data_IF_109396049767
#
_entry.id   IF_109396049767
#
_cell.length_a   1.000
_cell.length_b   1.000
_cell.length_c   1.000
_cell.angle_alpha   90.00
_cell.angle_beta   90.00
_cell.angle_gamma   90.00
#
_symmetry.space_group_name_H-M   'P 1'
#
loop_
_entity.id
_entity.type
_entity.pdbx_description
1 polymer ?
#
# COMPACT_ATOMS: atom_id res chain seq x y z
N UNK A 1 -26.96 0.40 -2.36
CA UNK A 1 -26.65 2.01 -2.05
C UNK A 1 -25.55 2.28 -1.03
N UNK A 2 -25.92 1.60 -0.02
CA UNK A 2 -24.57 1.49 0.99
C UNK A 2 -23.50 0.76 0.56
N UNK A 3 -23.24 0.45 -0.17
CA UNK A 3 -22.14 -0.37 -0.98
C UNK A 3 -21.26 0.73 -1.97
N UNK A 4 -22.03 1.44 -2.89
CA UNK A 4 -21.23 2.78 -3.47
C UNK A 4 -20.61 3.43 -2.54
N UNK A 5 -21.23 3.90 -1.26
CA UNK A 5 -21.33 5.27 -0.72
C UNK A 5 -19.57 4.75 0.06
N UNK A 6 -19.72 3.21 0.48
CA UNK A 6 -18.87 2.92 1.57
C UNK A 6 -17.35 3.14 0.20
N UNK A 7 -17.60 2.13 -0.81
CA UNK A 7 -16.82 2.11 -1.65
C UNK A 7 -15.71 3.50 -2.02
N UNK A 8 -16.40 4.05 -2.11
CA UNK A 8 -16.47 5.75 -2.84
C UNK A 8 -14.94 6.28 -1.63
N UNK A 9 -15.69 6.09 -0.21
CA UNK A 9 -15.52 6.51 0.91
C UNK A 9 -13.83 5.87 0.83
N UNK A 10 -13.97 4.47 0.80
CA UNK A 10 -12.71 3.69 0.86
C UNK A 10 -11.45 4.08 -0.51
N UNK A 11 -11.65 4.18 -1.38
CA UNK A 11 -11.05 4.09 -2.63
C UNK A 11 -10.43 6.37 -1.82
N UNK A 12 -11.32 6.99 -1.44
CA UNK A 12 -10.84 8.37 -1.46
C UNK A 12 -9.67 7.95 -0.40
N UNK A 13 -10.06 7.15 0.87
CA UNK A 13 -8.93 7.22 2.11
C UNK A 13 -7.59 6.60 2.03
N UNK A 14 -7.66 6.09 0.60
CA UNK A 14 -6.85 4.94 0.28
C UNK A 14 -6.07 6.18 -0.78
N UNK A 15 -6.54 6.96 -1.17
CA UNK A 15 -5.58 8.08 -2.39
C UNK A 15 -5.21 9.15 -1.40
N UNK A 16 -6.20 9.65 -0.30
CA UNK A 16 -5.49 10.78 0.47
C UNK A 16 -4.20 9.90 1.84
N UNK A 17 -4.49 8.51 1.71
CA UNK A 17 -3.05 7.51 2.69
C UNK A 17 -1.80 7.45 1.91
N UNK A 18 -1.77 7.63 0.23
CA UNK A 18 -0.55 7.93 -0.15
C UNK A 18 -0.43 8.81 -0.28
N UNK A 19 -0.85 9.64 -0.47
CA UNK A 19 -0.41 11.62 -0.26
C UNK A 19 0.07 11.76 1.12
N UNK A 20 -0.61 11.45 2.18
CA UNK A 20 0.06 11.35 3.42
C UNK A 20 0.89 11.19 3.82
N UNK A 21 1.21 9.56 3.55
CA UNK A 21 2.44 8.83 3.53
C UNK A 21 4.00 9.55 3.19
N UNK A 22 3.65 10.32 2.11
CA UNK A 22 4.73 11.16 1.44
C UNK A 22 5.21 12.28 2.25
N UNK A 23 4.23 12.61 3.06
CA UNK A 23 4.40 13.56 4.36
C UNK A 23 4.89 13.77 5.59
N UNK A 24 4.93 12.04 5.63
CA UNK A 24 5.67 11.44 7.17
C UNK A 24 6.89 11.62 7.23
N UNK A 25 7.75 12.14 8.13
CA UNK A 25 9.01 12.46 8.16
C UNK A 25 9.59 11.23 8.80
N UNK A 26 10.25 10.28 8.57
CA UNK A 26 10.94 8.95 8.75
C UNK A 26 11.81 8.38 7.83
N UNK A 27 13.08 8.37 8.78
CA UNK A 27 14.06 7.92 8.03
C UNK A 27 13.31 6.30 7.20
N UNK A 28 12.79 5.38 7.49
CA UNK A 28 12.13 4.64 7.25
C UNK A 28 11.64 4.79 5.86
N UNK A 29 10.70 5.78 5.65
CA UNK A 29 9.81 5.83 4.44
C UNK A 29 11.16 6.65 3.09
N UNK A 30 11.77 7.49 4.15
CA UNK A 30 12.72 8.61 3.02
C UNK A 30 13.17 7.54 1.82
N UNK A 31 13.01 8.26 0.63
CA UNK A 31 13.38 7.73 -0.72
C UNK A 31 12.85 6.15 -0.88
N UNK A 32 11.86 5.77 -0.47
CA UNK A 32 11.19 4.29 -0.57
C UNK A 32 10.03 4.53 -1.43
N UNK A 33 9.27 3.49 -2.17
CA UNK A 33 8.37 3.36 -2.96
C UNK A 33 7.63 2.45 -1.46
N UNK A 34 6.65 3.62 -1.10
CA UNK A 34 5.56 3.07 0.18
C UNK A 34 4.34 2.81 -0.84
N UNK A 35 4.05 1.74 -0.93
CA UNK A 35 2.37 1.55 -1.77
C UNK A 35 1.28 1.15 -0.68
N UNK A 36 0.07 1.36 -1.01
CA UNK A 36 -1.22 0.97 -0.61
C UNK A 36 -1.68 -0.36 -1.43
N UNK A 37 -1.19 -1.59 -0.92
CA UNK A 37 -1.82 -2.87 -1.75
C UNK A 37 -3.25 -3.25 -1.86
N UNK A 38 -3.85 -2.62 -0.65
CA UNK A 38 -5.43 -2.91 -0.57
C UNK A 38 -5.82 -1.60 0.90
N UNK A 39 -6.87 -1.65 0.88
CA UNK A 39 -7.56 -1.34 1.93
C UNK A 39 -8.81 -1.61 2.43
N UNK A 40 -9.10 -2.30 3.44
CA UNK A 40 -10.49 -3.15 3.90
C UNK A 40 -10.89 -2.64 4.95
N UNK A 41 -12.21 -1.58 4.94
CA UNK A 41 -12.90 -1.14 6.35
C UNK A 41 -14.05 -2.09 6.62
N UNK A 42 -14.10 -1.85 7.72
CA UNK A 42 -15.06 -2.71 8.70
C UNK A 42 -16.19 -2.16 7.78
N UNK A 43 -17.95 -2.93 8.27
CA UNK A 43 -18.83 -2.52 7.69
C UNK A 43 -19.29 -1.46 8.27
N UNK A 44 -19.22 -0.88 9.59
CA UNK A 44 -19.91 0.22 10.22
C UNK A 44 -18.82 1.22 9.88
N UNK A 45 -17.45 1.65 9.09
CA UNK A 45 -16.40 2.11 8.92
C UNK A 45 -15.34 2.95 10.10
N UNK A 46 -15.98 1.97 10.93
CA UNK A 46 -14.57 2.51 11.96
C UNK A 46 -13.56 1.96 12.10
N UNK A 47 -13.11 1.00 11.40
CA UNK A 47 -11.94 0.60 11.07
C UNK A 47 -11.36 -0.19 9.29
N UNK A 48 -10.21 0.99 9.50
CA UNK A 48 -9.55 0.42 7.97
C UNK A 48 -8.84 -0.13 8.39
N UNK A 49 -8.28 -1.24 7.57
CA UNK A 49 -7.12 -2.05 7.91
C UNK A 49 -6.35 -1.77 6.49
N UNK A 50 -5.16 -0.96 6.20
CA UNK A 50 -4.22 -0.21 5.84
C UNK A 50 -3.37 -1.29 5.49
N UNK A 51 -3.03 -2.38 4.24
CA UNK A 51 -1.95 -3.01 4.22
C UNK A 51 -1.32 -2.62 3.02
N UNK A 52 -0.07 -1.51 3.56
CA UNK A 52 1.19 -1.13 3.26
C UNK A 52 2.78 -2.00 2.63
N UNK A 53 2.54 -2.16 1.48
CA UNK A 53 3.66 -3.10 0.74
C UNK A 53 4.60 -1.99 0.10
N UNK A 54 6.08 -2.48 0.28
CA UNK A 54 7.42 -2.11 -0.62
C UNK A 54 8.06 -2.89 -1.50
N UNK A 55 8.93 -2.30 -2.09
CA UNK A 55 9.87 -3.65 -3.01
C UNK A 55 11.12 -3.98 -2.11
N UNK A 56 11.21 -3.08 -0.80
CA UNK A 56 12.92 -3.66 -0.44
C UNK A 56 12.91 -4.88 0.97
N UNK A 57 11.89 -5.71 0.88
CA UNK A 57 11.45 -7.21 1.11
C UNK A 57 10.75 -6.64 2.39
N UNK A 58 10.08 -8.27 3.39
CA UNK A 58 9.33 -8.03 4.00
C UNK A 58 9.71 -7.33 5.60
N UNK A 59 10.98 -7.68 5.53
CA UNK A 59 11.80 -7.29 6.84
C UNK A 59 11.84 -5.26 7.13
N UNK A 60 11.62 -4.61 6.03
CA UNK A 60 11.62 -3.64 5.74
C UNK A 60 10.30 -3.05 5.44
N UNK A 61 9.82 -3.40 5.21
CA UNK A 61 7.99 -3.02 4.71
C UNK A 61 7.58 -2.98 6.40
N UNK A 62 7.92 -4.23 7.25
CA UNK A 62 7.49 -3.91 9.11
C UNK A 62 8.11 -3.07 9.13
N UNK A 63 9.64 -2.56 9.09
CA UNK A 63 10.21 -0.81 9.74
C UNK A 63 9.44 0.18 9.23
N UNK A 64 9.23 -0.11 7.93
CA UNK A 64 8.10 1.26 7.43
C UNK A 64 6.46 0.73 8.19
N UNK A 65 5.53 -0.20 8.01
CA UNK A 65 4.71 0.00 9.18
C UNK A 65 5.01 0.52 10.33
N UNK A 66 5.90 -0.08 11.02
CA UNK A 66 6.15 0.70 12.49
C UNK A 66 6.30 2.18 12.71
N UNK A 67 7.02 2.68 11.52
CA UNK A 67 6.99 4.03 11.25
C UNK A 67 6.12 4.32 11.38
N UNK A 68 4.98 4.37 10.67
CA UNK A 68 3.65 4.29 10.22
C UNK A 68 2.65 4.38 11.42
N UNK A 69 2.78 3.64 12.28
CA UNK A 69 2.24 2.99 13.36
C UNK A 69 2.78 4.26 14.41
N UNK A 70 3.80 4.94 14.14
CA UNK A 70 4.14 5.88 15.34
C UNK A 70 3.90 6.74 14.71
N UNK A 71 3.51 7.06 13.63
CA UNK A 71 2.92 8.95 12.96
C UNK A 71 1.93 8.17 12.78
N UNK A 72 0.87 7.69 13.40
CA UNK A 72 -0.45 7.36 13.35
C UNK A 72 -1.49 8.42 13.58
N UNK A 73 -1.06 9.32 14.73
CA UNK A 73 -2.21 10.69 15.32
C UNK A 73 -2.08 11.69 14.09
N UNK A 74 -0.63 11.71 13.54
CA UNK A 74 -0.62 12.86 12.58
C UNK A 74 -1.29 12.38 11.26
N UNK A 75 -1.77 10.94 10.75
CA UNK A 75 -2.01 10.64 9.71
C UNK A 75 -3.43 10.58 9.78
N UNK A 76 -4.21 10.24 10.94
CA UNK A 76 -5.53 10.19 11.12
C UNK A 76 -5.44 11.62 11.42
N UNK A 77 -5.12 12.88 11.70
CA UNK A 77 -5.06 14.12 11.57
C UNK A 77 -5.61 14.71 10.11
N UNK A 78 -4.39 14.67 9.42
CA UNK A 78 -4.41 14.95 8.17
C UNK A 78 -5.57 14.27 7.41
N UNK A 79 -5.73 13.15 7.39
CA UNK A 79 -6.97 12.15 6.64
C UNK A 79 -8.17 12.71 7.06
N UNK A 80 -8.57 12.94 8.55
CA UNK A 80 -9.77 14.05 8.78
C UNK A 80 -10.10 15.23 7.94
N UNK A 81 -9.07 16.17 8.19
CA UNK A 81 -9.25 17.12 7.90
C UNK A 81 -9.44 17.32 6.08
N UNK A 82 -8.87 16.42 5.66
CA UNK A 82 -8.19 16.46 4.18
C UNK A 82 -10.07 15.80 3.52
N UNK A 83 -10.42 15.31 4.11
CA UNK A 83 -11.87 14.79 3.63
C UNK A 83 -12.84 14.67 4.73
N UNK A 84 -13.05 15.88 5.41
CA UNK A 84 -13.52 16.48 6.87
C UNK A 84 -14.63 15.56 6.84
N UNK A 85 -13.97 14.51 7.49
CA UNK A 85 -15.05 12.98 7.71
C UNK A 85 -15.53 13.35 9.44
N UNK A 86 -16.62 13.01 9.44
CA UNK A 86 -17.78 13.46 10.43
C UNK A 86 -16.77 12.25 12.01
N UNK A 87 -16.28 11.24 11.27
CA UNK A 87 -15.38 10.59 12.10
C UNK A 87 -14.30 9.86 11.30
N UNK A 88 -13.06 9.65 12.10
CA UNK A 88 -11.83 8.91 11.24
C UNK A 88 -11.76 7.92 11.72
N UNK A 89 -11.61 7.01 11.20
CA UNK A 89 -11.69 5.37 11.24
C UNK A 89 -10.29 5.17 11.62
N UNK A 90 -10.07 4.22 12.90
CA UNK A 90 -9.45 3.89 13.04
C UNK A 90 -8.08 2.93 12.10
N UNK A 91 -7.01 3.49 12.03
CA UNK A 91 -6.22 2.68 10.78
C UNK A 91 -5.34 1.38 11.72
N UNK A 92 -5.35 0.65 11.01
CA UNK A 92 -4.25 -0.61 11.32
C UNK A 92 -3.69 -1.04 9.99
N UNK A 93 -2.49 -0.80 9.83
CA UNK A 93 -1.23 -0.69 9.27
C UNK A 93 -0.77 -2.05 9.30
N UNK A 94 -0.72 -2.88 8.24
CA UNK A 94 -0.54 -4.35 8.15
C UNK A 94 0.84 -4.84 7.02
N UNK A 95 2.21 -4.86 7.66
CA UNK A 95 2.88 -5.28 6.06
C UNK A 95 2.19 -6.17 4.84
N UNK A 96 2.45 -6.24 3.89
CA UNK A 96 1.80 -6.59 2.67
C UNK A 96 3.15 -7.08 1.83
N UNK A 97 3.42 -8.39 1.54
CA UNK A 97 4.39 -8.97 0.54
C UNK A 97 4.44 -8.70 -0.53
N UNK A 98 2.66 -8.43 -1.26
CA UNK A 98 2.15 -8.33 -2.52
C UNK A 98 3.42 -7.65 -3.66
N UNK A 99 3.29 -6.27 -3.31
CA UNK A 99 4.46 -5.46 -4.12
C UNK A 99 5.60 -6.47 -4.23
N UNK A 100 6.47 -6.94 -3.68
CA UNK A 100 7.76 -7.49 -4.08
C UNK A 100 7.16 -8.97 -4.54
N UNK A 101 6.21 -9.61 -4.28
CA UNK A 101 6.34 -10.85 -5.03
C UNK A 101 5.24 -10.76 -6.34
N UNK A 102 4.99 -9.80 -6.09
CA UNK A 102 4.45 -9.27 -8.06
C UNK A 102 5.72 -9.25 -8.73
N UNK A 103 6.81 -8.27 -8.26
CA UNK A 103 8.21 -8.01 -8.74
C UNK A 103 8.36 -9.12 -9.57
N UNK A 104 8.89 -9.67 -8.28
CA UNK A 104 9.42 -11.37 -8.64
C UNK A 104 8.43 -12.75 -9.75
N UNK A 105 7.39 -12.17 -9.70
CA UNK A 105 6.85 -13.21 -10.68
C UNK A 105 6.90 -12.45 -12.21
N UNK A 106 6.71 -11.43 -11.79
CA UNK A 106 7.18 -10.49 -13.41
C UNK A 106 8.76 -10.90 -13.54
N UNK A 107 9.14 -11.04 -12.81
CA UNK A 107 10.48 -11.20 -13.55
C UNK A 107 11.25 -12.29 -14.00
N UNK A 108 10.22 -13.52 -13.58
CA UNK A 108 10.43 -14.75 -13.71
C UNK A 108 9.75 -14.99 -14.92
N UNK A 109 8.67 -14.04 -15.36
CA UNK A 109 8.00 -14.67 -16.35
C UNK A 109 8.92 -13.79 -17.71
N UNK A 110 9.26 -12.55 -17.57
CA UNK A 110 10.36 -12.37 -18.80
C UNK A 110 11.46 -12.94 -19.05
N UNK A 111 12.02 -13.68 -17.86
CA UNK A 111 13.31 -14.37 -17.97
C UNK A 111 12.85 -15.53 -18.64
N UNK A 112 11.65 -16.39 -18.52
CA UNK A 112 10.97 -17.12 -19.38
C UNK A 112 10.77 -16.42 -20.71
N UNK A 113 10.45 -15.74 -21.17
CA UNK A 113 9.85 -15.55 -22.21
C UNK A 113 11.07 -15.11 -22.87
N UNK A 114 12.48 -14.50 -22.61
CA UNK A 114 13.46 -14.19 -23.01
C UNK A 114 14.42 -15.25 -23.45
N UNK A 115 14.32 -16.58 -22.68
CA UNK A 115 14.90 -17.93 -22.37
C UNK A 115 14.16 -18.61 -23.57
N UNK A 116 12.68 -18.93 -23.67
CA UNK A 116 11.90 -19.09 -25.30
C UNK A 116 12.33 -18.74 -26.41
N UNK A 117 12.25 -17.23 -26.61
CA UNK A 117 12.99 -16.29 -27.52
C UNK A 117 14.52 -17.01 -27.99
N UNK A 118 15.05 -16.96 -27.47
CA UNK A 118 16.66 -17.51 -27.05
C UNK A 118 17.06 -19.14 -28.43
N UNK A 119 16.02 -20.49 -27.52
CA UNK A 119 16.32 -21.13 -28.55
C UNK A 119 15.37 -21.23 -29.37
N UNK A 120 14.30 -20.50 -30.13
CA UNK A 120 13.74 -20.15 -31.03
C UNK A 120 14.68 -19.56 -32.11
N UNK A 121 15.77 -18.90 -31.62
CA UNK A 121 16.56 -18.10 -32.91
C UNK A 121 17.70 -18.84 -32.76
N UNK A 122 18.19 -19.81 -31.58
CA UNK A 122 18.72 -21.19 -32.06
C UNK A 122 18.65 -22.21 -32.99
N UNK A 123 17.04 -22.58 -32.79
CA UNK A 123 16.75 -23.51 -34.05
C UNK A 123 16.55 -23.42 -35.34
N UNK A 124 16.90 -21.63 -35.56
CA UNK A 124 16.52 -21.50 -36.79
C UNK A 124 17.82 -21.24 -37.32
#
# INVERSE_FOLDING_TARGET
MASHAFRNTSENIKRELDSIFKEVKSRELDGKFVSIARLEMSKDMSVAKVYVSTLSGMEKTQKVVAALKAAKGFIRGELSHRLDLRHTPELVFIPDASMEYGARISKLIDDSVAHEHTEREEND
#
